data_IF_638173863940
#
_entry.id   IF_638173863940
#
_cell.length_a   1.000
_cell.length_b   1.000
_cell.length_c   1.000
_cell.angle_alpha   90.00
_cell.angle_beta   90.00
_cell.angle_gamma   90.00
#
_symmetry.space_group_name_H-M   'P 1'
#
loop_
_entity.id
_entity.type
_entity.pdbx_description
1 polymer ?
#
# COMPACT_ATOMS: atom_id res chain seq x y z
N UNK A 1 6.88 -12.13 -18.13
CA UNK A 1 6.39 -10.37 -18.16
C UNK A 1 5.80 -10.14 -17.42
N UNK A 2 5.92 -9.26 -16.79
CA UNK A 2 4.50 -8.87 -15.38
C UNK A 2 4.73 -7.40 -15.49
N UNK A 3 3.54 -6.47 -15.90
CA UNK A 3 4.25 -5.10 -15.42
C UNK A 3 3.43 -4.34 -14.24
N UNK A 4 4.12 -3.80 -13.48
CA UNK A 4 3.77 -3.80 -12.10
C UNK A 4 3.97 -1.89 -11.26
N UNK A 5 3.06 -1.37 -10.62
CA UNK A 5 3.92 -0.19 -10.08
C UNK A 5 4.99 -0.48 -8.79
N UNK A 6 6.22 -0.49 -8.87
CA UNK A 6 6.43 0.30 -7.53
C UNK A 6 6.50 1.16 -6.74
N UNK A 7 6.20 1.20 -5.56
CA UNK A 7 5.81 1.85 -4.34
C UNK A 7 6.70 1.60 -3.66
N UNK A 8 7.00 3.00 -2.74
CA UNK A 8 7.72 3.18 -1.59
C UNK A 8 6.68 3.75 -0.82
N UNK A 9 5.90 3.13 0.15
CA UNK A 9 5.09 2.93 1.39
C UNK A 9 5.80 3.92 2.01
N UNK A 10 4.67 4.80 2.98
CA UNK A 10 5.54 5.48 4.03
C UNK A 10 6.19 5.03 5.68
N UNK A 11 6.08 3.89 5.41
CA UNK A 11 6.53 2.66 6.20
C UNK A 11 8.16 2.31 6.23
N UNK A 12 8.47 3.15 4.95
CA UNK A 12 9.28 2.67 4.27
C UNK A 12 10.00 0.88 3.49
N UNK A 13 9.15 0.18 3.46
CA UNK A 13 8.80 -0.64 2.62
C UNK A 13 8.53 -0.67 1.35
N UNK A 14 9.51 -1.32 0.45
CA UNK A 14 8.78 -1.14 -1.17
C UNK A 14 7.84 -1.98 -1.21
N UNK A 15 6.73 -1.97 -1.72
CA UNK A 15 5.29 -2.97 -2.34
C UNK A 15 5.06 -2.60 -3.53
N UNK A 16 4.50 -3.19 -4.30
CA UNK A 16 4.21 -3.47 -5.66
C UNK A 16 2.97 -3.85 -5.84
N UNK A 17 2.16 -2.91 -6.84
CA UNK A 17 0.67 -3.38 -7.41
C UNK A 17 0.38 -3.75 -8.72
N UNK A 18 -0.14 -4.80 -9.21
CA UNK A 18 -0.23 -4.98 -10.34
C UNK A 18 -0.72 -3.66 -11.55
N UNK A 19 -0.47 -4.04 -12.76
CA UNK A 19 -1.02 -2.43 -13.64
C UNK A 19 -1.91 -2.49 -13.76
N UNK A 20 -2.81 -3.24 -13.56
CA UNK A 20 -4.15 -3.52 -13.91
C UNK A 20 -5.07 -2.47 -12.47
N UNK A 21 -4.47 -2.85 -11.42
CA UNK A 21 -5.09 -2.43 -10.26
C UNK A 21 -4.93 -1.12 -9.68
N UNK A 22 -3.87 0.16 -10.39
CA UNK A 22 -3.49 1.29 -10.16
C UNK A 22 -4.87 1.99 -11.34
N UNK A 23 -5.41 2.82 -10.81
CA UNK A 23 -6.15 3.91 -11.45
C UNK A 23 -5.83 5.23 -11.24
N UNK A 24 -5.15 5.70 -10.51
CA UNK A 24 -4.66 7.29 -10.43
C UNK A 24 -3.55 7.22 -9.81
N UNK A 25 -2.67 8.06 -9.73
CA UNK A 25 -1.74 8.86 -8.60
C UNK A 25 -1.88 10.25 -8.48
N UNK A 26 -2.21 10.49 -7.87
CA UNK A 26 -3.02 12.19 -7.07
C UNK A 26 -1.39 12.64 -6.16
N UNK A 27 -0.94 13.73 -7.17
CA UNK A 27 0.14 14.13 -5.63
C UNK A 27 -0.61 14.99 -4.71
N UNK A 28 0.20 15.28 -4.05
CA UNK A 28 -0.62 16.46 -2.98
C UNK A 28 -1.34 16.94 -2.62
N UNK A 29 -2.44 15.56 -2.43
CA UNK A 29 -3.75 15.21 -2.22
C UNK A 29 -4.35 15.83 -0.54
N UNK A 30 -5.09 16.49 -0.78
CA UNK A 30 -5.60 16.82 0.72
C UNK A 30 -6.59 15.82 1.40
N UNK A 31 -6.22 15.20 2.41
CA UNK A 31 -7.28 13.88 3.10
C UNK A 31 -7.94 14.43 4.10
N UNK A 32 -9.08 14.28 3.85
CA UNK A 32 -10.02 14.27 4.72
C UNK A 32 -10.28 13.67 5.96
N UNK A 33 -10.27 13.83 7.90
CA UNK A 33 -10.03 12.77 8.74
C UNK A 33 -11.41 12.49 9.12
N UNK A 34 -11.29 10.79 9.47
CA UNK A 34 -12.26 10.59 9.16
C UNK A 34 -12.29 10.09 11.20
N UNK A 35 -13.40 10.76 11.83
CA UNK A 35 -13.46 10.06 13.31
C UNK A 35 -13.55 9.08 13.72
N UNK A 36 -12.90 7.97 14.65
CA UNK A 36 -12.87 6.99 15.25
C UNK A 36 -12.32 6.09 14.54
N UNK A 37 -12.09 5.97 13.24
CA UNK A 37 -11.60 5.32 12.09
C UNK A 37 -10.32 4.71 12.96
N UNK A 38 -9.81 3.41 12.43
CA UNK A 38 -8.71 2.69 12.50
C UNK A 38 -7.10 3.81 12.42
N UNK A 39 -6.09 3.43 13.38
CA UNK A 39 -5.06 4.64 12.59
C UNK A 39 -4.42 4.64 11.10
N UNK A 40 -4.50 3.18 10.58
CA UNK A 40 -3.84 2.73 9.40
C UNK A 40 -4.90 3.36 8.05
N UNK A 41 -6.33 4.01 8.47
CA UNK A 41 -7.06 4.11 7.70
C UNK A 41 -8.09 4.89 8.27
N UNK A 42 -7.40 6.18 9.05
CA UNK A 42 -8.18 7.29 9.69
C UNK A 42 -8.26 8.57 8.75
N UNK A 43 -8.13 8.09 7.19
CA UNK A 43 -8.54 9.42 5.89
C UNK A 43 -9.31 8.74 4.74
N UNK A 44 -10.02 9.42 4.63
CA UNK A 44 -10.42 9.89 3.38
C UNK A 44 -10.06 10.84 2.09
N UNK A 45 -9.97 10.40 0.76
CA UNK A 45 -9.82 11.51 -0.43
C UNK A 45 -10.76 11.54 -1.49
N UNK A 46 -11.53 12.81 -1.34
CA UNK A 46 -12.63 12.79 -2.41
C UNK A 46 -12.14 12.95 -3.81
N UNK A 47 -12.45 11.66 -5.20
CA UNK A 47 -11.91 11.75 -5.77
C UNK A 47 -12.97 11.75 -6.86
N UNK A 48 -13.37 12.46 -8.09
CA UNK A 48 -14.40 12.53 -9.15
C UNK A 48 -15.48 12.37 -8.47
N UNK A 49 -15.71 12.76 -7.12
CA UNK A 49 -17.40 12.41 -6.22
C UNK A 49 -17.65 11.70 -5.62
N UNK A 50 -16.26 10.82 -5.11
CA UNK A 50 -16.16 9.55 -4.70
C UNK A 50 -15.23 9.93 -3.27
N UNK A 51 -15.78 8.92 -2.44
CA UNK A 51 -14.95 8.62 -1.20
C UNK A 51 -14.18 7.54 -1.33
N UNK A 52 -12.98 7.59 -1.32
CA UNK A 52 -11.96 6.70 -1.62
C UNK A 52 -10.89 6.62 -0.06
N UNK A 53 -11.40 5.25 0.86
CA UNK A 53 -10.28 5.65 1.93
C UNK A 53 -9.16 5.36 1.96
N UNK A 54 -8.31 5.81 2.88
CA UNK A 54 -7.19 5.84 2.48
C UNK A 54 -5.47 5.29 3.49
N UNK A 55 -5.49 4.24 2.97
CA UNK A 55 -4.74 3.42 3.92
C UNK A 55 -3.00 4.45 4.35
N UNK A 56 -2.61 4.67 5.07
CA UNK A 56 -1.42 4.74 5.49
C UNK A 56 -0.79 3.72 6.55
N UNK A 57 0.52 3.74 6.17
CA UNK A 57 1.82 2.46 6.72
C UNK A 57 2.96 3.86 7.02
N UNK A 58 3.09 3.58 8.53
CA UNK A 58 4.28 4.64 8.93
C UNK A 58 3.15 5.97 9.59
N UNK A 59 3.67 6.56 10.33
CA UNK A 59 3.31 7.89 11.49
C UNK A 59 3.28 9.01 10.37
N UNK A 60 1.92 9.50 10.25
CA UNK A 60 1.55 10.97 9.28
C UNK A 60 0.87 11.35 10.60
N UNK A 61 1.28 12.81 10.37
CA UNK A 61 0.47 13.72 11.14
C UNK A 61 -0.56 15.08 10.23
N UNK A 62 0.38 14.83 8.69
CA UNK A 62 -0.58 15.78 8.17
C UNK A 62 -1.62 15.15 7.24
N UNK A 63 -2.35 16.17 6.45
CA UNK A 63 -3.14 15.81 5.72
C UNK A 63 -3.42 16.06 4.17
N UNK A 64 -1.80 16.34 4.00
CA UNK A 64 -1.18 16.16 2.69
C UNK A 64 -0.47 15.30 2.13
N UNK A 65 -1.06 14.01 1.30
CA UNK A 65 0.27 12.86 0.96
C UNK A 65 0.04 12.97 -0.67
N UNK A 66 1.05 12.60 -1.29
CA UNK A 66 0.75 11.65 -2.37
C UNK A 66 0.08 10.09 -2.29
N UNK A 67 -0.89 10.13 -2.91
CA UNK A 67 -2.19 9.14 -3.01
C UNK A 67 -1.74 8.03 -4.38
N UNK A 68 -1.85 6.81 -3.80
CA UNK A 68 -1.96 5.75 -5.38
C UNK A 68 -3.28 5.42 -4.90
N UNK A 69 -4.66 5.76 -6.01
CA UNK A 69 -5.45 5.43 -6.02
C UNK A 69 -5.51 4.14 -7.02
N UNK A 70 -6.25 2.89 -5.69
CA UNK A 70 -6.57 1.27 -6.11
C UNK A 70 -7.29 0.88 -6.46
N UNK A 71 -7.56 0.02 -7.60
CA UNK A 71 -9.04 -0.85 -7.66
C UNK A 71 -9.12 -2.06 -7.23
N UNK A 72 -9.98 -2.18 -5.67
CA UNK A 72 -9.67 -3.38 -4.76
C UNK A 72 -10.88 -4.69 -4.99
N UNK A 73 -11.50 -4.56 -5.96
CA UNK A 73 -12.01 -5.74 -6.58
C UNK A 73 -12.82 -5.26 -8.16
N UNK A 74 -13.62 -6.45 -8.58
CA UNK A 74 -14.36 -6.06 -9.99
C UNK A 74 -15.55 -4.84 -9.63
N UNK A 75 -16.06 -5.40 -9.09
CA UNK A 75 -17.31 -4.73 -8.58
C UNK A 75 -17.29 -3.48 -7.66
N UNK A 76 -16.34 -2.66 -7.70
CA UNK A 76 -15.64 -1.94 -6.26
C UNK A 76 -15.88 -2.44 -5.19
N UNK A 77 -14.36 -1.85 -4.59
CA UNK A 77 -14.11 -0.13 -4.31
C UNK A 77 -12.89 0.51 -4.36
N UNK A 78 -12.92 1.60 -5.13
CA UNK A 78 -11.31 2.38 -5.38
C UNK A 78 -11.10 2.71 -3.34
N UNK A 79 -10.04 2.26 -2.98
CA UNK A 79 -9.05 3.09 -1.95
C UNK A 79 -7.67 3.24 -2.22
N UNK A 80 -7.27 4.20 -1.20
CA UNK A 80 -5.66 5.01 -1.75
C UNK A 80 -4.77 4.58 -0.77
N UNK A 81 -4.21 4.57 -1.51
CA UNK A 81 -2.51 4.08 0.18
C UNK A 81 -2.02 5.65 -0.40
N UNK A 82 -1.39 6.22 1.09
CA UNK A 82 -0.44 7.50 0.89
C UNK A 82 0.98 6.83 1.14
N UNK A 83 1.75 7.00 -0.05
CA UNK A 83 3.15 6.90 -0.59
C UNK A 83 4.02 8.40 -0.17
N UNK A 84 5.03 7.78 -0.13
CA UNK A 84 6.29 8.85 0.20
C UNK A 84 7.18 9.81 -0.98
N UNK A 85 6.64 8.87 -2.59
CA UNK A 85 7.47 9.65 -4.08
C UNK A 85 6.16 8.86 -4.45
N UNK A 86 6.42 9.81 -5.99
CA UNK A 86 6.20 8.79 -7.09
C UNK A 86 6.22 7.51 -7.73
N UNK A 87 5.12 6.44 -8.15
CA UNK A 87 5.15 5.34 -7.97
C UNK A 87 5.80 5.27 -9.38
N UNK A 88 7.00 4.34 -9.43
CA UNK A 88 7.41 3.73 -10.98
C UNK A 88 6.92 2.39 -11.38
N UNK A 89 6.55 2.68 -12.73
CA UNK A 89 6.48 1.42 -13.63
C UNK A 89 7.63 0.27 -13.77
N UNK A 90 7.33 -0.48 -13.49
CA UNK A 90 8.52 -1.52 -14.18
C UNK A 90 8.06 -2.68 -14.42
N UNK A 91 8.53 -3.67 -15.25
CA UNK A 91 8.58 -4.84 -15.58
C UNK A 91 8.86 -5.62 -15.31
N UNK A 92 8.59 -6.90 -14.56
CA UNK A 92 8.74 -7.94 -13.80
C UNK A 92 9.24 -9.47 -15.00
N UNK A 93 10.31 -9.63 -14.86
CA UNK A 93 10.81 -11.03 -16.13
C UNK A 93 10.69 -12.08 -14.99
N UNK A 94 11.07 -13.26 -15.57
CA UNK A 94 10.73 -14.57 -14.50
C UNK A 94 11.84 -14.69 -13.64
N UNK A 95 12.97 -14.50 -14.30
CA UNK A 95 14.18 -14.17 -13.17
C UNK A 95 14.42 -13.49 -11.80
N UNK A 96 13.28 -12.47 -12.20
CA UNK A 96 13.35 -11.22 -10.84
C UNK A 96 12.19 -12.11 -9.67
N UNK A 97 11.77 -13.31 -10.02
CA UNK A 97 10.74 -14.16 -9.18
C UNK A 97 11.85 -14.69 -8.52
N UNK A 98 12.59 -15.71 -8.84
CA UNK A 98 13.82 -16.40 -8.06
C UNK A 98 14.25 -15.24 -7.03
N UNK A 99 14.42 -16.21 -5.78
CA UNK A 99 14.95 -15.96 -4.74
C UNK A 99 13.99 -14.79 -3.54
N UNK A 100 13.11 -14.41 -4.41
CA UNK A 100 12.04 -14.02 -3.42
C UNK A 100 11.67 -14.63 -2.13
N UNK A 101 11.70 -13.66 -0.75
CA UNK A 101 11.38 -14.18 0.11
C UNK A 101 10.36 -13.86 0.78
N UNK A 102 8.61 -14.40 0.77
CA UNK A 102 7.49 -13.95 1.91
C UNK A 102 8.17 -13.13 3.39
N UNK A 103 8.62 -13.78 3.93
CA UNK A 103 9.16 -13.37 5.29
C UNK A 103 9.73 -12.10 5.60
N UNK A 104 10.59 -11.80 4.31
CA UNK A 104 10.89 -10.45 4.68
C UNK A 104 9.83 -9.51 4.21
N UNK A 105 8.97 -9.33 3.74
CA UNK A 105 7.91 -8.29 3.35
C UNK A 105 7.18 -7.96 4.36
N UNK A 106 7.86 -8.50 5.67
CA UNK A 106 6.94 -7.61 6.88
C UNK A 106 5.34 -8.22 6.66
N UNK A 107 4.55 -7.34 7.29
CA UNK A 107 3.18 -7.32 7.55
C UNK A 107 1.99 -7.48 6.33
N UNK A 108 3.09 -6.84 4.78
CA UNK A 108 2.37 -7.18 3.54
C UNK A 108 2.32 -8.29 2.81
N UNK A 109 2.88 -9.37 3.75
CA UNK A 109 2.66 -10.87 3.27
C UNK A 109 1.46 -11.69 4.07
N UNK A 110 0.88 -10.83 4.27
CA UNK A 110 -0.57 -11.31 4.75
C UNK A 110 -1.48 -10.99 3.61
N UNK A 111 -1.07 -9.86 2.58
CA UNK A 111 -2.03 -9.41 1.28
C UNK A 111 -1.34 -9.76 0.30
N UNK A 112 -0.44 -10.36 -0.08
CA UNK A 112 0.64 -10.83 -1.01
C UNK A 112 -0.54 -12.13 -1.89
N UNK A 113 -0.32 -11.36 -3.45
CA UNK A 113 -0.72 -12.29 -4.29
C UNK A 113 0.58 -12.69 -4.73
N UNK A 114 1.86 -12.03 -4.69
CA UNK A 114 3.27 -12.96 -5.66
C UNK A 114 4.27 -11.92 -4.96
N UNK A 115 5.66 -12.44 -5.22
CA UNK A 115 6.36 -11.29 -5.03
C UNK A 115 7.97 -11.50 -6.18
N UNK A 116 8.88 -10.38 -5.85
CA UNK A 116 9.95 -10.35 -6.73
C UNK A 116 10.99 -9.69 -6.32
N UNK A 117 12.53 -9.73 -6.82
CA UNK A 117 13.69 -9.34 -5.93
C UNK A 117 13.72 -8.32 -6.71
N UNK A 118 13.54 -6.95 -6.15
CA UNK A 118 13.89 -5.66 -6.60
C UNK A 118 15.49 -5.13 -6.03
N UNK A 119 16.44 -5.17 -6.87
CA UNK A 119 18.07 -4.26 -5.98
C UNK A 119 18.19 -5.30 -4.70
N UNK A 120 18.21 -6.62 -4.70
CA UNK A 120 18.43 -7.50 -3.80
C UNK A 120 17.29 -7.38 -2.77
N UNK A 121 16.08 -6.68 -2.50
CA UNK A 121 15.33 -6.54 -1.86
C UNK A 121 13.89 -7.42 -2.16
N UNK A 122 13.24 -7.78 -1.23
CA UNK A 122 12.11 -8.86 -1.60
C UNK A 122 10.80 -7.95 -1.64
N UNK A 123 10.16 -7.44 -2.71
CA UNK A 123 9.50 -6.37 -3.20
C UNK A 123 8.05 -8.02 -3.58
N UNK A 124 6.81 -7.07 -1.80
CA UNK A 124 5.69 -7.93 -2.08
C UNK A 124 4.79 -7.01 -3.19
N UNK A 125 4.38 -8.16 -4.38
CA UNK A 125 2.87 -7.92 -5.58
C UNK A 125 1.60 -7.97 -4.62
N UNK A 126 1.32 -6.93 -4.10
CA UNK A 126 0.15 -6.79 -3.57
C UNK A 126 -1.59 -6.79 -4.05
N UNK A 127 -2.42 -7.27 -3.26
CA UNK A 127 -3.81 -7.01 -4.21
C UNK A 127 -4.72 -5.85 -2.93
N UNK A 128 -5.05 -5.31 -3.84
CA UNK A 128 -5.79 -4.40 -2.80
C UNK A 128 -7.14 -4.71 -2.27
N UNK A 129 -7.61 -5.57 -3.31
CA UNK A 129 -8.89 -6.03 -2.21
C UNK A 129 -8.68 -7.01 -0.85
N UNK A 130 -7.52 -7.56 -0.30
CA UNK A 130 -7.00 -8.12 0.76
C UNK A 130 -6.46 -7.00 1.59
N UNK A 131 -6.21 -5.75 0.87
CA UNK A 131 -6.20 -5.22 2.06
C UNK A 131 -7.69 -4.21 2.98
N UNK A 132 -8.68 -4.45 2.71
CA UNK A 132 -9.68 -4.17 3.09
C UNK A 132 -10.15 -5.39 3.89
N UNK A 133 -9.41 -6.20 4.40
CA UNK A 133 -9.74 -7.09 5.40
C UNK A 133 -9.53 -6.65 6.69
N UNK A 134 -10.11 -7.02 7.45
CA UNK A 134 -10.11 -6.22 8.93
C UNK A 134 -8.53 -7.15 9.69
N UNK A 135 -8.36 -8.04 9.32
CA UNK A 135 -7.20 -8.74 9.64
C UNK A 135 -5.74 -7.63 9.35
N UNK A 136 -5.67 -6.93 7.95
CA UNK A 136 -4.63 -6.31 7.10
C UNK A 136 -4.95 -5.07 7.82
N UNK A 137 -6.24 -4.64 8.45
CA UNK A 137 -6.13 -2.97 9.05
C UNK A 137 -5.69 -3.29 10.49
N UNK A 138 -6.14 -4.45 11.35
CA UNK A 138 -5.05 -4.80 12.59
C UNK A 138 -3.86 -4.54 12.71
N UNK A 139 -3.23 -5.48 11.76
CA UNK A 139 -1.78 -5.90 11.07
C UNK A 139 -1.10 -4.35 11.04
N UNK A 140 -1.65 -3.71 9.73
CA UNK A 140 -1.10 -2.20 9.58
C UNK A 140 -1.21 -0.89 11.11
N UNK A 141 -1.99 -1.37 11.89
CA UNK A 141 -2.69 -0.59 12.82
C UNK A 141 -1.29 -0.62 13.94
N UNK A 142 -0.73 -2.23 14.21
CA UNK A 142 0.07 -2.31 15.03
C UNK A 142 1.52 -2.04 14.20
N UNK A 143 1.41 -2.20 12.95
CA UNK A 143 2.91 -1.72 12.16
C UNK A 143 3.42 0.41 12.20
N UNK A 144 2.35 0.78 12.51
CA UNK A 144 2.12 2.19 13.06
C UNK A 144 2.28 2.87 14.57
N UNK A 145 2.61 1.85 15.16
CA UNK A 145 3.19 1.94 16.77
C UNK A 145 3.88 0.44 16.99
N UNK A 146 5.03 0.14 16.93
CA UNK A 146 5.83 -1.12 16.95
C UNK A 146 6.14 -0.86 18.61
N UNK A 147 5.40 -1.76 19.37
CA UNK A 147 5.80 -1.92 20.56
C UNK A 147 7.52 -1.88 21.02
N UNK A 148 8.16 -0.42 21.52
CA UNK A 148 9.29 -0.64 22.18
C UNK A 148 9.24 -1.59 22.76
N UNK A 149 10.10 -3.20 22.73
CA UNK A 149 10.76 -3.77 23.78
C UNK A 149 11.38 -2.87 24.52
N UNK A 150 10.97 -2.96 25.83
CA UNK A 150 11.87 -2.39 26.85
C UNK A 150 12.85 -3.92 26.94
N UNK A 151 14.24 -3.43 26.75
CA UNK A 151 14.77 -4.71 27.35
C UNK A 151 15.39 -3.83 28.62
#
# INVERSE_FOLDING_TARGET
MLNVWLVRARGGRDVAFADVSLKEYVADATLLPVPLAPPSCKHVLEWQGVLAPVFQVGRNANNLAHVLLLQAGEEAPLIGLAIRSAPQRITIKDDDVEGFQPSRCGFWKDVLLSGFVHEGESVPIVDPALMCDARFVSLADRALYPTRNRA
#
